data_IF_126177441351
#
_entry.id   IF_126177441351
#
_cell.length_a   1.000
_cell.length_b   1.000
_cell.length_c   1.000
_cell.angle_alpha   90.00
_cell.angle_beta   90.00
_cell.angle_gamma   90.00
#
_symmetry.space_group_name_H-M   'P 1'
#
loop_
_entity.id
_entity.type
_entity.pdbx_description
1 polymer ?
#
# COMPACT_ATOMS: atom_id res chain seq x y z
N UNK A 1 -15.76 17.34 -23.89
CA UNK A 1 -15.66 15.82 -24.39
C UNK A 1 -16.40 14.94 -23.31
N UNK A 2 -17.67 14.03 -23.57
CA UNK A 2 -18.20 13.23 -22.72
C UNK A 2 -17.82 12.31 -21.36
N UNK A 3 -17.92 12.93 -20.18
CA UNK A 3 -17.09 12.18 -18.72
C UNK A 3 -17.86 10.99 -19.33
N UNK A 4 -16.96 10.31 -19.97
CA UNK A 4 -17.58 8.66 -19.82
C UNK A 4 -17.67 7.64 -18.90
N UNK A 5 -18.50 7.16 -18.25
CA UNK A 5 -18.37 6.24 -17.13
C UNK A 5 -16.63 5.66 -16.90
N UNK A 6 -16.19 5.93 -15.97
CA UNK A 6 -14.88 5.00 -15.74
C UNK A 6 -15.71 3.43 -15.54
N UNK A 7 -14.59 2.51 -16.44
CA UNK A 7 -14.71 1.09 -16.00
C UNK A 7 -13.38 0.39 -16.09
N UNK A 8 -13.71 -0.44 -14.62
CA UNK A 8 -12.61 -1.04 -14.06
C UNK A 8 -12.46 -2.43 -13.96
N UNK A 9 -11.53 -2.79 -14.64
CA UNK A 9 -11.08 -3.88 -14.90
C UNK A 9 -10.19 -4.49 -12.98
N UNK A 10 -10.96 -6.09 -12.57
CA UNK A 10 -10.17 -5.95 -10.93
C UNK A 10 -9.70 -7.46 -11.23
N UNK A 11 -8.31 -7.58 -11.03
CA UNK A 11 -7.37 -8.61 -10.82
C UNK A 11 -6.83 -8.74 -9.77
N UNK A 12 -7.07 -10.22 -9.23
CA UNK A 12 -7.07 -10.30 -7.56
C UNK A 12 -6.76 -11.29 -7.56
N UNK A 13 -4.86 -11.24 -6.83
CA UNK A 13 -4.06 -12.27 -6.55
C UNK A 13 -4.33 -12.71 -4.84
N UNK A 14 -4.75 -13.98 -5.05
CA UNK A 14 -5.73 -14.21 -3.82
C UNK A 14 -4.58 -15.09 -2.93
N UNK A 15 -3.95 -15.41 -3.47
CA UNK A 15 -2.39 -16.50 -2.61
C UNK A 15 -1.66 -15.05 -1.53
N UNK A 16 -1.91 -13.88 -2.47
CA UNK A 16 -0.74 -13.08 -2.07
C UNK A 16 -1.65 -12.24 -0.35
N UNK A 17 -2.69 -12.21 -1.14
CA UNK A 17 -4.14 -11.20 -0.08
C UNK A 17 -4.12 -11.75 1.05
N UNK A 18 -4.35 -13.70 0.72
CA UNK A 18 -4.66 -14.54 2.03
C UNK A 18 -3.14 -14.82 2.55
N UNK A 19 -2.34 -14.59 2.33
CA UNK A 19 -0.92 -14.44 3.22
C UNK A 19 -1.53 -13.12 4.24
N UNK A 20 -1.97 -11.89 3.75
CA UNK A 20 -1.72 -11.15 4.96
C UNK A 20 -2.61 -11.31 6.03
N UNK A 21 -3.75 -12.19 6.21
CA UNK A 21 -4.66 -12.51 6.94
C UNK A 21 -3.92 -13.87 7.79
N UNK A 22 -2.86 -14.43 7.57
CA UNK A 22 -2.62 -15.95 7.82
C UNK A 22 -1.71 -15.18 9.17
N UNK A 23 -2.56 -15.21 10.14
CA UNK A 23 -2.27 -15.08 11.67
C UNK A 23 -3.23 -14.09 12.37
N UNK A 24 -3.90 -13.54 11.95
CA UNK A 24 -4.39 -12.52 12.23
C UNK A 24 -6.18 -13.11 12.61
N UNK A 25 -6.30 -14.45 13.72
CA UNK A 25 -7.18 -14.90 14.22
C UNK A 25 -8.85 -14.36 14.04
N UNK A 26 -9.03 -13.26 14.03
CA UNK A 26 -10.13 -12.47 13.74
C UNK A 26 -11.16 -11.75 12.46
N UNK A 27 -9.76 -12.08 11.96
CA UNK A 27 -10.01 -11.12 10.57
C UNK A 27 -10.05 -11.89 8.96
N UNK A 28 -11.43 -12.12 8.45
CA UNK A 28 -11.35 -13.03 7.33
C UNK A 28 -11.46 -11.81 6.20
N UNK A 29 -10.76 -12.36 4.91
CA UNK A 29 -10.62 -11.52 3.69
C UNK A 29 -12.32 -11.36 3.35
N UNK A 30 -12.56 -10.53 3.64
CA UNK A 30 -14.06 -9.98 2.80
C UNK A 30 -13.98 -8.83 1.60
N UNK A 31 -14.22 -9.64 0.32
CA UNK A 31 -14.46 -9.73 -1.02
C UNK A 31 -15.26 -8.56 -1.64
N UNK A 32 -16.56 -8.54 -0.81
CA UNK A 32 -17.80 -7.64 -0.43
C UNK A 32 -17.01 -6.25 -0.51
N UNK A 33 -16.31 -6.02 0.42
CA UNK A 33 -16.04 -4.54 0.98
C UNK A 33 -14.77 -3.93 -0.14
N UNK A 34 -14.69 -5.20 -0.53
CA UNK A 34 -13.11 -4.27 -1.71
C UNK A 34 -14.09 -4.23 -2.62
N UNK A 35 -15.03 -4.62 -3.05
CA UNK A 35 -15.63 -4.10 -4.19
C UNK A 35 -16.79 -2.70 -4.25
N UNK A 36 -17.42 -3.05 -3.08
CA UNK A 36 -18.00 -2.00 -2.31
C UNK A 36 -17.15 -0.51 -2.72
N UNK A 37 -15.73 -0.51 -2.30
CA UNK A 37 -15.10 0.51 -2.42
C UNK A 37 -14.80 0.86 -3.78
N UNK A 38 -14.73 -0.15 -4.63
CA UNK A 38 -14.44 -0.16 -6.05
C UNK A 38 -15.36 0.16 -6.55
N UNK A 39 -16.28 -0.05 -6.76
CA UNK A 39 -17.79 0.70 -7.29
C UNK A 39 -17.75 2.38 -7.23
N UNK A 40 -17.22 2.66 -5.75
CA UNK A 40 -16.94 4.58 -6.14
C UNK A 40 -16.08 4.92 -7.14
N UNK A 41 -15.13 4.11 -7.77
CA UNK A 41 -14.36 4.56 -8.50
C UNK A 41 -14.89 4.22 -10.25
N UNK A 42 -15.68 3.71 -10.37
CA UNK A 42 -16.77 3.15 -11.35
C UNK A 42 -17.00 1.97 -11.69
N UNK A 43 -17.75 1.54 -12.64
CA UNK A 43 -18.69 0.79 -13.27
C UNK A 43 -17.31 -0.78 -13.55
N UNK A 44 -17.48 -1.51 -12.53
CA UNK A 44 -16.45 -2.84 -12.48
C UNK A 44 -17.01 -3.81 -13.74
N UNK A 45 -16.55 -4.09 -14.25
CA UNK A 45 -16.98 -4.72 -15.89
C UNK A 45 -16.12 -6.06 -15.77
N UNK A 46 -14.66 -6.49 -15.30
CA UNK A 46 -14.00 -7.37 -15.16
C UNK A 46 -13.74 -7.48 -14.08
N UNK A 47 -13.93 -9.17 -13.61
CA UNK A 47 -13.47 -9.09 -12.16
C UNK A 47 -13.04 -10.62 -12.17
N UNK A 48 -11.51 -11.05 -11.93
CA UNK A 48 -10.95 -12.13 -11.87
C UNK A 48 -10.18 -12.50 -10.94
N UNK A 49 -10.27 -13.37 -10.41
CA UNK A 49 -9.38 -13.88 -9.30
C UNK A 49 -8.62 -15.31 -9.18
N UNK A 50 -7.43 -15.41 -9.26
CA UNK A 50 -6.43 -16.48 -9.50
C UNK A 50 -6.03 -16.81 -7.91
N UNK A 51 -5.79 -18.15 -7.54
CA UNK A 51 -5.30 -19.00 -7.23
C UNK A 51 -5.20 -20.65 -7.54
N UNK A 52 -4.16 -21.04 -6.64
CA UNK A 52 -5.07 -23.06 -6.41
C UNK A 52 -5.63 -22.82 -5.76
N UNK A 53 -6.79 -23.52 -6.33
CA UNK A 53 -8.57 -23.19 -5.40
C UNK A 53 -8.68 -23.98 -4.33
N UNK A 54 -7.83 -25.14 -4.64
CA UNK A 54 -7.85 -26.41 -3.67
C UNK A 54 -7.35 -25.95 -2.12
N UNK A 55 -6.41 -25.23 -2.33
CA UNK A 55 -5.81 -24.32 -1.06
C UNK A 55 -7.06 -23.52 -0.30
N UNK A 56 -7.79 -23.10 -1.01
CA UNK A 56 -8.81 -21.87 -0.48
C UNK A 56 -10.45 -22.31 -1.18
N UNK A 57 -10.51 -23.86 -0.92
CA UNK A 57 -12.83 -23.60 -0.96
C UNK A 57 -13.53 -22.93 -0.10
N UNK A 58 -12.86 -22.70 0.97
CA UNK A 58 -13.77 -22.12 2.01
C UNK A 58 -14.66 -20.50 0.72
N UNK A 59 -13.25 -19.91 0.23
CA UNK A 59 -13.60 -18.71 -0.52
C UNK A 59 -14.37 -18.46 -1.45
N UNK A 60 -14.59 -20.05 -2.83
CA UNK A 60 -14.71 -20.36 -3.58
C UNK A 60 -16.53 -19.52 -4.06
N UNK A 61 -17.19 -20.09 -2.81
CA UNK A 61 -18.66 -19.81 -2.51
C UNK A 61 -19.03 -18.28 -2.30
N UNK A 62 -18.29 -16.95 -1.53
CA UNK A 62 -17.97 -16.06 -1.64
C UNK A 62 -18.07 -15.06 -2.79
N UNK A 63 -17.01 -15.48 -3.18
CA UNK A 63 -16.16 -14.90 -4.74
C UNK A 63 -17.13 -15.37 -5.77
N UNK A 64 -17.65 -16.69 -6.20
CA UNK A 64 -18.72 -16.60 -6.68
C UNK A 64 -20.22 -16.10 -7.05
N UNK A 65 -20.30 -15.98 -6.34
CA UNK A 65 -21.83 -14.72 -5.65
C UNK A 65 -21.82 -13.30 -5.53
N UNK A 66 -19.99 -12.70 -5.70
CA UNK A 66 -19.44 -11.72 -6.30
C UNK A 66 -19.78 -11.31 -7.30
N UNK A 67 -19.64 -12.63 -8.76
CA UNK A 67 -19.87 -12.89 -9.50
C UNK A 67 -18.69 -12.40 -10.24
N UNK A 68 -17.76 -13.23 -9.57
CA UNK A 68 -16.15 -12.98 -9.81
C UNK A 68 -15.58 -14.30 -10.86
N UNK A 69 -14.69 -14.11 -11.86
CA UNK A 69 -14.12 -15.60 -12.25
C UNK A 69 -12.89 -15.70 -11.41
N UNK A 70 -13.13 -17.08 -11.37
CA UNK A 70 -12.15 -17.58 -10.52
C UNK A 70 -11.40 -19.10 -11.57
N UNK A 71 -9.94 -18.44 -12.06
CA UNK A 71 -8.82 -18.65 -12.43
C UNK A 71 -8.50 -19.67 -11.82
N UNK A 72 -8.45 -20.98 -12.17
CA UNK A 72 -7.58 -22.24 -11.34
C UNK A 72 -6.20 -22.23 -11.70
N UNK A 73 -5.31 -22.05 -10.75
CA UNK A 73 -3.87 -22.35 -10.63
C UNK A 73 -3.21 -23.56 -10.25
N UNK A 74 -3.11 -24.58 -11.08
CA UNK A 74 -2.84 -25.77 -10.08
C UNK A 74 -1.22 -25.97 -10.26
N UNK A 75 -0.89 -25.94 -8.48
CA UNK A 75 0.55 -25.95 -8.33
C UNK A 75 1.26 -28.01 -8.69
N UNK A 76 1.22 -27.46 -10.12
CA UNK A 76 1.87 -29.19 -10.09
C UNK A 76 3.57 -29.22 -10.01
N UNK A 77 4.23 -28.41 -9.36
CA UNK A 77 5.71 -28.95 -8.64
C UNK A 77 5.55 -27.47 -7.31
N UNK A 78 7.39 -28.59 -6.90
CA UNK A 78 7.45 -27.21 -5.61
C UNK A 78 8.14 -25.70 -6.32
N UNK A 79 8.05 -25.80 -7.08
CA UNK A 79 8.26 -23.83 -8.14
C UNK A 79 7.45 -23.21 -8.24
N UNK A 80 6.16 -23.75 -7.97
CA UNK A 80 4.56 -23.31 -8.80
C UNK A 80 3.88 -21.91 -8.30
N UNK A 81 5.03 -21.15 -8.05
CA UNK A 81 4.54 -19.84 -6.64
C UNK A 81 4.23 -18.80 -7.39
N UNK A 82 5.29 -18.95 -8.47
CA UNK A 82 4.87 -17.47 -9.22
C UNK A 82 4.01 -17.73 -10.85
N UNK A 83 3.25 -18.99 -10.86
CA UNK A 83 2.25 -18.90 -11.91
C UNK A 83 0.92 -18.33 -11.82
N UNK A 84 0.55 -18.12 -10.70
CA UNK A 84 -0.20 -17.08 -10.43
C UNK A 84 0.28 -15.30 -10.90
N UNK A 85 0.87 -14.89 -10.67
CA UNK A 85 1.57 -14.06 -11.09
C UNK A 85 1.27 -14.12 -12.21
N UNK A 86 2.15 -14.85 -12.80
CA UNK A 86 2.60 -14.94 -14.34
C UNK A 86 1.55 -14.62 -15.33
N UNK A 87 0.23 -15.47 -15.23
CA UNK A 87 -0.87 -15.87 -15.51
C UNK A 87 -1.63 -14.60 -15.31
N UNK A 88 -1.28 -14.16 -13.84
CA UNK A 88 -2.57 -12.49 -13.68
C UNK A 88 -1.73 -10.68 -14.71
N UNK A 89 -0.45 -11.48 -14.54
CA UNK A 89 0.01 -10.55 -15.74
C UNK A 89 0.17 -10.25 -17.22
N UNK A 90 -0.55 -12.17 -17.59
CA UNK A 90 -0.98 -12.11 -19.37
C UNK A 90 -2.29 -11.99 -18.90
N UNK A 91 -3.22 -12.16 -18.37
CA UNK A 91 -4.81 -11.85 -18.53
C UNK A 91 -4.48 -9.92 -18.62
N UNK A 92 -4.21 -9.17 -17.76
CA UNK A 92 -3.96 -8.17 -17.81
C UNK A 92 -3.62 -7.16 -18.57
N UNK A 93 -3.14 -7.62 -19.49
CA UNK A 93 -2.20 -7.58 -20.49
C UNK A 93 -3.10 -7.52 -21.87
N UNK A 94 -3.51 -8.51 -21.83
CA UNK A 94 -4.37 -8.94 -23.12
C UNK A 94 -5.90 -8.31 -22.75
N UNK A 95 -6.07 -8.05 -21.74
CA UNK A 95 -7.23 -7.48 -21.40
C UNK A 95 -7.22 -5.46 -21.66
N UNK A 96 -5.67 -5.25 -21.90
CA UNK A 96 -5.62 -3.78 -21.68
C UNK A 96 -5.85 -3.55 -23.34
N UNK A 97 -5.03 -4.53 -24.41
CA UNK A 97 -5.01 -4.28 -25.41
C UNK A 97 -6.22 -4.95 -26.05
N UNK A 98 -7.18 -5.91 -25.98
CA UNK A 98 -8.59 -6.49 -26.65
C UNK A 98 -9.85 -5.41 -26.00
N UNK A 99 -9.60 -4.48 -24.90
CA UNK A 99 -11.22 -4.00 -24.83
C UNK A 99 -10.21 -2.55 -24.08
N UNK A 100 -10.19 -1.90 -25.16
CA UNK A 100 -9.99 -0.03 -25.31
C UNK A 100 -10.55 1.25 -24.43
N UNK A 101 -11.90 0.20 -24.01
CA UNK A 101 -13.13 0.72 -23.66
C UNK A 101 -12.53 1.23 -21.82
N UNK A 102 -11.65 -0.37 -21.64
CA UNK A 102 -11.23 -0.41 -20.28
C UNK A 102 -10.30 0.93 -19.58
N UNK A 103 -10.56 1.36 -18.97
CA UNK A 103 -9.75 2.92 -18.73
C UNK A 103 -8.89 2.78 -17.26
N UNK A 104 -9.34 1.69 -16.40
CA UNK A 104 -8.84 1.65 -14.89
C UNK A 104 -8.57 0.02 -14.82
N UNK A 105 -7.53 0.09 -13.98
CA UNK A 105 -6.95 -1.31 -13.75
C UNK A 105 -6.60 -1.70 -12.06
N UNK A 106 -7.13 -2.33 -11.60
CA UNK A 106 -7.05 -2.63 -10.37
C UNK A 106 -6.39 -4.44 -9.66
N UNK A 107 -5.15 -3.96 -9.41
CA UNK A 107 -4.69 -5.00 -8.76
C UNK A 107 -4.78 -5.09 -7.64
N UNK A 108 -5.05 -6.28 -6.93
CA UNK A 108 -5.39 -6.82 -5.59
C UNK A 108 -4.22 -7.75 -5.39
N UNK A 109 -2.60 -6.96 -5.00
CA UNK A 109 -1.70 -7.46 -4.73
C UNK A 109 -1.11 -6.21 -3.83
N UNK A 110 -0.37 -7.05 -3.07
CA UNK A 110 0.82 -5.99 -2.32
C UNK A 110 2.33 -5.83 -2.53
N UNK A 111 2.76 -7.16 -4.03
CA UNK A 111 3.94 -7.90 -4.28
C UNK A 111 4.73 -6.84 -5.22
N UNK A 112 5.99 -6.60 -4.48
CA UNK A 112 6.55 -5.78 -5.29
C UNK A 112 6.72 -5.96 -7.20
N UNK A 113 6.24 -7.45 -7.54
CA UNK A 113 6.40 -8.10 -8.64
C UNK A 113 5.67 -7.48 -9.43
N UNK A 114 4.87 -6.80 -9.09
CA UNK A 114 3.72 -6.57 -10.43
C UNK A 114 4.43 -5.12 -10.47
N UNK A 115 5.12 -4.79 -10.20
CA UNK A 115 5.34 -2.98 -10.76
C UNK A 115 6.02 -2.96 -12.10
N UNK A 116 6.44 -3.72 -12.91
CA UNK A 116 6.66 -4.06 -14.52
C UNK A 116 5.26 -3.79 -15.25
N UNK A 117 3.93 -4.83 -14.38
CA UNK A 117 2.64 -4.75 -15.04
C UNK A 117 2.03 -3.78 -15.25
N UNK A 118 1.91 -2.64 -13.22
CA UNK A 118 1.79 -1.19 -13.37
C UNK A 118 2.64 -0.64 -14.14
N UNK A 119 3.72 -0.26 -14.79
CA UNK A 119 4.35 0.63 -15.49
C UNK A 119 4.35 0.14 -17.06
N UNK A 120 3.71 -1.13 -17.38
CA UNK A 120 3.28 -1.11 -18.65
C UNK A 120 2.03 -0.97 -19.16
N UNK A 121 0.99 -0.82 -17.88
CA UNK A 121 -0.48 -0.31 -17.98
C UNK A 121 -0.76 1.08 -18.24
N UNK A 122 0.56 2.01 -17.14
CA UNK A 122 0.30 3.22 -17.06
C UNK A 122 1.08 3.76 -18.35
N UNK A 123 2.27 3.19 -19.32
CA UNK A 123 2.41 3.18 -20.74
C UNK A 123 1.23 3.61 -21.70
N UNK A 124 0.45 2.43 -21.37
CA UNK A 124 -0.39 2.22 -22.56
C UNK A 124 -1.55 3.52 -21.80
N UNK A 125 -1.89 4.09 -21.04
CA UNK A 125 -2.85 5.34 -20.68
C UNK A 125 -3.66 5.24 -20.09
N UNK A 126 -3.19 4.10 -19.21
CA UNK A 126 -4.37 3.24 -18.28
C UNK A 126 -4.02 3.53 -17.17
N UNK A 127 -5.05 3.99 -16.16
CA UNK A 127 -4.89 4.44 -14.88
C UNK A 127 -5.10 3.73 -14.20
N UNK A 128 -4.02 2.80 -13.19
CA UNK A 128 -3.57 1.99 -11.94
C UNK A 128 -3.81 2.03 -10.54
N UNK A 129 -5.16 1.41 -9.90
CA UNK A 129 -5.22 1.29 -8.77
C UNK A 129 -4.44 -0.01 -8.45
N UNK A 130 -3.82 0.25 -7.18
CA UNK A 130 -3.19 -0.35 -6.04
C UNK A 130 -4.29 -1.37 -4.89
N UNK A 131 -4.20 -2.33 -4.72
CA UNK A 131 -5.30 -2.97 -3.23
C UNK A 131 -4.39 -3.92 -2.54
N UNK A 132 -3.93 -3.47 -1.44
CA UNK A 132 -3.01 -4.80 -0.74
C UNK A 132 -2.89 -4.26 1.09
N UNK A 133 -2.70 -4.91 1.77
CA UNK A 133 -2.44 -5.46 3.29
C UNK A 133 -1.35 -3.91 3.66
N UNK A 134 -1.38 -2.97 4.43
CA UNK A 134 -0.55 -2.33 4.56
C UNK A 134 0.77 -2.81 5.26
N UNK A 135 1.17 -3.88 5.68
CA UNK A 135 1.80 -4.61 6.52
C UNK A 135 2.68 -5.10 4.99
N UNK A 136 2.28 -5.84 4.05
CA UNK A 136 2.97 -6.57 3.34
C UNK A 136 2.49 -5.94 2.05
N UNK A 137 2.50 -4.80 1.85
CA UNK A 137 2.65 -4.30 0.53
C UNK A 137 3.80 -3.28 0.36
N UNK A 138 4.61 -3.33 -0.57
CA UNK A 138 5.87 -2.98 -1.21
C UNK A 138 5.17 -1.29 -1.17
N UNK A 139 6.57 -0.31 -0.87
CA UNK A 139 6.46 1.08 -1.15
C UNK A 139 6.80 1.34 -2.32
N UNK A 140 7.88 -0.07 -3.15
CA UNK A 140 7.67 0.37 -4.73
C UNK A 140 6.56 0.15 -5.32
N UNK A 141 5.80 -1.03 -5.01
CA UNK A 141 4.70 -0.59 -6.05
C UNK A 141 3.25 0.16 -5.44
N UNK A 142 3.59 0.44 -4.16
CA UNK A 142 2.47 1.98 -3.58
C UNK A 142 3.04 2.95 -4.22
N UNK A 143 4.43 3.52 -5.15
CA UNK A 143 4.70 4.82 -5.53
C UNK A 143 4.62 4.73 -6.95
N UNK A 144 4.61 3.21 -7.54
CA UNK A 144 4.09 3.02 -8.83
C UNK A 144 2.98 3.50 -9.52
N UNK A 145 2.22 2.91 -8.21
CA UNK A 145 0.28 3.16 -8.71
C UNK A 145 -0.21 4.34 -8.46
N UNK A 146 -1.13 4.78 -9.45
CA UNK A 146 -1.65 6.25 -9.35
C UNK A 146 -2.14 6.30 -8.17
N UNK A 147 -3.01 5.45 -7.55
CA UNK A 147 -3.81 5.44 -6.44
C UNK A 147 -3.37 4.08 -5.77
N UNK A 148 -3.02 4.19 -4.14
CA UNK A 148 -3.09 2.42 -3.52
C UNK A 148 -3.96 2.86 -2.26
N UNK A 149 -4.78 1.40 -2.42
CA UNK A 149 -6.01 1.51 -1.35
C UNK A 149 -5.59 0.41 -0.51
N UNK A 150 -5.48 0.57 0.91
CA UNK A 150 -4.94 -0.30 1.61
C UNK A 150 -6.01 -0.95 2.37
N UNK A 151 -6.14 -2.75 2.55
CA UNK A 151 -7.32 -3.05 2.65
C UNK A 151 -8.07 -2.36 4.27
N UNK A 152 -6.84 -2.69 5.20
CA UNK A 152 -7.51 -1.95 6.47
C UNK A 152 -8.24 -0.37 6.43
N UNK A 153 -8.12 0.18 5.45
CA UNK A 153 -9.10 1.39 5.21
C UNK A 153 -10.36 0.87 4.59
N UNK A 154 -10.67 -0.26 3.85
CA UNK A 154 -11.53 -0.38 3.69
C UNK A 154 -12.98 -0.74 4.82
N UNK A 155 -12.47 -1.19 6.01
CA UNK A 155 -12.74 -1.53 7.28
C UNK A 155 -13.03 0.14 7.72
N UNK A 156 -12.52 1.20 7.01
CA UNK A 156 -13.05 2.62 7.68
C UNK A 156 -13.54 3.21 6.39
N UNK A 157 -15.28 2.71 6.31
CA UNK A 157 -16.33 3.63 6.56
C UNK A 157 -16.00 4.28 7.70
N UNK A 158 -16.04 6.22 7.26
CA UNK A 158 -15.33 7.28 8.70
C UNK A 158 -16.27 6.02 9.52
N UNK A 159 -17.51 5.46 9.97
CA UNK A 159 -17.06 4.80 11.34
C UNK A 159 -18.33 5.02 11.63
N UNK A 160 -19.15 4.09 12.59
CA UNK A 160 -20.49 4.65 12.96
C UNK A 160 -20.11 5.98 13.55
N UNK A 161 -21.08 7.17 13.59
CA UNK A 161 -20.94 7.96 14.33
C UNK A 161 -20.75 7.82 15.65
N UNK A 162 -19.67 8.38 16.60
CA UNK A 162 -19.58 7.94 18.00
C UNK A 162 -20.71 8.72 18.66
N UNK A 163 -21.26 8.06 19.37
CA UNK A 163 -21.91 8.92 20.44
C UNK A 163 -21.35 9.55 21.28
N UNK A 164 -21.41 11.30 21.36
CA UNK A 164 -20.95 12.01 22.04
C UNK A 164 -21.33 11.81 23.69
N UNK A 165 -20.53 11.64 24.56
CA UNK A 165 -20.45 11.15 25.94
C UNK A 165 -21.25 12.62 26.32
N UNK A 166 -22.53 12.50 27.63
CA UNK A 166 -22.83 13.38 28.21
C UNK A 166 -22.60 14.10 29.53
N UNK A 167 -20.98 13.76 29.63
CA UNK A 167 -20.22 14.15 30.88
C UNK A 167 -19.40 15.42 30.28
N UNK A 168 -19.09 15.62 29.27
CA UNK A 168 -18.29 16.64 28.62
C UNK A 168 -19.36 17.73 28.31
N UNK A 169 -18.51 19.28 29.00
CA UNK A 169 -18.91 20.31 29.03
C UNK A 169 -19.92 20.74 27.82
N UNK A 170 -21.01 21.49 27.68
CA UNK A 170 -22.33 21.96 26.66
C UNK A 170 -21.50 22.44 25.50
N UNK A 171 -20.83 23.19 25.74
CA UNK A 171 -19.95 23.95 24.31
C UNK A 171 -19.13 23.13 23.87
N UNK A 172 -18.09 22.33 24.31
CA UNK A 172 -17.82 21.14 23.87
C UNK A 172 -18.55 20.05 22.26
N UNK A 173 -19.39 19.65 23.40
CA UNK A 173 -20.46 18.51 23.12
C UNK A 173 -21.37 18.91 21.59
N UNK A 174 -21.31 20.49 21.61
CA UNK A 174 -22.08 20.90 20.40
C UNK A 174 -21.36 21.46 19.06
N UNK A 175 -20.18 21.31 19.72
CA UNK A 175 -18.58 21.29 18.81
C UNK A 175 -18.81 20.19 18.26
N UNK A 176 -18.75 18.88 19.12
CA UNK A 176 -18.55 17.82 18.48
C UNK A 176 -19.23 17.00 17.51
N UNK A 177 -20.40 17.31 18.14
CA UNK A 177 -21.99 17.20 17.09
C UNK A 177 -22.15 17.50 15.93
N UNK A 178 -21.56 18.50 16.04
CA UNK A 178 -21.67 19.96 14.62
C UNK A 178 -20.55 19.21 14.12
N UNK A 179 -19.59 18.75 14.05
CA UNK A 179 -18.19 18.14 13.93
C UNK A 179 -18.44 16.93 13.39
N UNK A 180 -19.45 15.91 13.92
CA UNK A 180 -19.62 15.05 13.45
C UNK A 180 -20.81 14.71 12.70
N UNK A 181 -21.58 15.70 12.50
CA UNK A 181 -22.85 15.95 11.72
C UNK A 181 -21.87 16.29 10.15
N UNK A 182 -21.38 17.27 10.44
CA UNK A 182 -20.54 17.85 8.89
C UNK A 182 -19.64 16.85 8.32
N UNK A 183 -18.93 15.79 9.16
CA UNK A 183 -18.18 14.78 8.73
C UNK A 183 -18.97 13.81 8.05
N UNK A 184 -20.25 13.10 8.30
CA UNK A 184 -21.49 12.87 7.88
C UNK A 184 -21.82 13.12 6.57
N UNK A 185 -22.32 14.17 6.62
CA UNK A 185 -22.76 14.81 5.38
C UNK A 185 -21.71 14.75 4.30
N UNK A 186 -20.45 14.77 4.58
CA UNK A 186 -19.32 14.95 3.54
C UNK A 186 -18.91 13.35 3.25
N UNK A 187 -19.27 12.49 4.09
CA UNK A 187 -19.56 10.86 3.59
C UNK A 187 -20.53 10.41 2.19
N UNK A 188 -21.85 11.43 2.88
CA UNK A 188 -23.01 11.12 2.09
C UNK A 188 -22.71 11.73 0.77
N UNK A 189 -21.63 12.87 0.67
CA UNK A 189 -21.63 13.51 -1.10
C UNK A 189 -20.35 12.99 -1.36
N UNK A 190 -20.05 11.75 -1.09
CA UNK A 190 -18.82 10.43 -1.58
C UNK A 190 -17.43 11.53 -2.02
N UNK A 191 -17.00 11.97 -0.74
CA UNK A 191 -15.80 13.02 -1.17
C UNK A 191 -14.55 12.26 0.06
N UNK A 192 -14.16 11.74 -0.99
CA UNK A 192 -12.73 10.83 -0.81
C UNK A 192 -11.79 11.07 0.56
N UNK A 193 -11.37 11.84 0.37
CA UNK A 193 -10.67 13.12 1.16
C UNK A 193 -11.30 14.25 2.30
N UNK A 194 -11.54 14.05 3.75
CA UNK A 194 -11.81 14.60 4.46
C UNK A 194 -10.75 16.26 5.00
N UNK A 195 -10.96 16.65 4.26
CA UNK A 195 -9.85 18.20 4.19
C UNK A 195 -10.44 19.02 5.22
N UNK A 196 -9.40 19.13 6.78
CA UNK A 196 -9.78 20.13 7.89
C UNK A 196 -10.92 21.18 7.14
N UNK A 197 -10.36 21.82 6.19
CA UNK A 197 -11.08 22.94 5.61
C UNK A 197 -12.31 22.59 4.94
N UNK A 198 -12.64 21.47 4.57
CA UNK A 198 -14.30 21.31 4.04
C UNK A 198 -14.77 21.09 4.96
N UNK A 199 -14.10 20.49 6.14
CA UNK A 199 -15.04 19.79 7.06
C UNK A 199 -15.42 21.42 7.93
N UNK A 200 -14.70 22.38 7.88
CA UNK A 200 -14.65 23.76 8.93
C UNK A 200 -16.26 24.39 7.75
N UNK A 201 -15.77 24.26 6.80
CA UNK A 201 -16.68 25.47 5.54
C UNK A 201 -18.14 24.61 5.78
N UNK A 202 -17.79 22.96 6.12
CA UNK A 202 -19.56 22.14 5.79
C UNK A 202 -20.01 22.88 7.39
N UNK A 203 -19.34 22.51 8.53
CA UNK A 203 -19.45 23.08 9.94
C UNK A 203 -20.31 24.92 9.69
N UNK A 204 -19.68 25.70 9.25
CA UNK A 204 -20.21 27.01 9.02
C UNK A 204 -21.84 27.36 8.09
N UNK A 205 -21.66 26.16 6.93
CA UNK A 205 -22.73 25.75 6.26
C UNK A 205 -24.04 25.83 6.79
N UNK A 206 -23.92 24.20 7.84
CA UNK A 206 -24.47 23.94 8.51
C UNK A 206 -25.31 25.00 9.75
N UNK A 207 -24.22 25.65 10.13
CA UNK A 207 -24.41 26.47 11.73
C UNK A 207 -23.54 27.52 11.14
N UNK A 208 -24.11 28.60 10.18
CA UNK A 208 -23.36 29.83 10.35
C UNK A 208 -22.48 30.83 11.73
N UNK A 209 -23.49 30.53 12.63
CA UNK A 209 -23.23 31.48 13.88
C UNK A 209 -21.95 30.52 14.73
N UNK A 210 -21.58 29.04 14.11
CA UNK A 210 -19.74 28.64 14.30
C UNK A 210 -19.32 29.64 14.56
N UNK A 211 -18.42 29.51 16.10
CA UNK A 211 -17.30 30.07 16.48
C UNK A 211 -16.56 29.29 16.85
N UNK A 212 -14.68 28.59 16.58
CA UNK A 212 -14.15 28.07 17.24
C UNK A 212 -14.27 28.76 18.82
N UNK A 213 -13.80 30.13 19.08
CA UNK A 213 -13.59 30.74 20.55
C UNK A 213 -15.05 30.92 21.59
N UNK A 214 -16.04 30.65 20.41
CA UNK A 214 -17.10 30.41 21.43
C UNK A 214 -17.55 28.92 22.12
N UNK A 215 -17.08 27.79 21.77
CA UNK A 215 -16.68 26.68 21.72
C UNK A 215 -15.56 26.33 22.85
N UNK A 216 -14.79 27.00 23.11
CA UNK A 216 -13.45 27.44 23.63
C UNK A 216 -11.65 27.04 23.14
N UNK A 217 -11.98 27.11 21.84
CA UNK A 217 -11.09 26.38 20.91
C UNK A 217 -10.06 28.03 20.58
N UNK A 218 -9.20 28.17 20.06
CA UNK A 218 -8.32 29.08 19.88
C UNK A 218 -7.86 28.75 18.11
N UNK A 219 -7.72 27.75 17.96
CA UNK A 219 -8.21 27.12 16.16
C UNK A 219 -9.09 26.28 16.00
N UNK A 220 -9.25 26.48 14.48
CA UNK A 220 -10.07 24.92 14.38
C UNK A 220 -9.07 23.71 14.56
N UNK A 221 -7.78 23.63 14.73
CA UNK A 221 -7.23 22.84 14.46
C UNK A 221 -6.92 22.23 15.92
N UNK A 222 -6.90 23.32 17.20
CA UNK A 222 -7.49 22.66 18.85
C UNK A 222 -8.47 21.88 18.36
N UNK A 223 -9.84 22.07 18.09
CA UNK A 223 -11.11 21.56 17.89
C UNK A 223 -11.02 20.02 17.46
N UNK A 224 -10.02 19.85 16.37
CA UNK A 224 -9.95 18.50 15.64
C UNK A 224 -8.83 17.81 16.93
N UNK A 225 -7.74 18.17 17.31
CA UNK A 225 -7.29 17.67 18.23
C UNK A 225 -7.42 17.06 19.68
N UNK A 226 -8.85 17.64 20.02
CA UNK A 226 -9.25 17.86 21.21
C UNK A 226 -10.38 16.89 20.91
N UNK A 227 -11.14 16.56 19.82
CA UNK A 227 -11.93 15.89 19.10
C UNK A 227 -11.38 14.65 19.17
N UNK A 228 -10.04 14.39 18.26
CA UNK A 228 -9.47 13.13 18.51
C UNK A 228 -8.85 12.59 19.91
N UNK A 229 -8.45 13.33 20.78
CA UNK A 229 -8.22 12.92 22.45
C UNK A 229 -8.89 12.24 22.96
N UNK A 230 -10.79 12.40 22.77
CA UNK A 230 -11.82 12.52 23.13
C UNK A 230 -12.42 10.81 22.46
N UNK A 231 -11.37 10.61 21.37
CA UNK A 231 -11.78 9.61 20.82
C UNK A 231 -13.07 9.70 19.70
N UNK A 232 -13.68 11.20 19.34
CA UNK A 232 -14.55 11.20 18.27
C UNK A 232 -13.78 10.96 17.31
N UNK A 233 -13.10 11.53 16.65
CA UNK A 233 -12.41 11.14 15.06
C UNK A 233 -10.81 10.82 14.56
N UNK A 234 -10.52 10.24 14.25
CA UNK A 234 -9.26 9.98 13.81
C UNK A 234 -8.33 10.89 12.79
N UNK A 235 -7.21 11.65 13.27
CA UNK A 235 -6.77 12.35 12.28
C UNK A 235 -5.65 11.80 11.67
N UNK A 236 -5.22 12.22 10.60
CA UNK A 236 -3.82 12.41 9.87
C UNK A 236 -3.33 13.37 9.65
N UNK A 237 -2.29 13.72 9.66
CA UNK A 237 -1.60 15.41 8.94
C UNK A 237 -0.86 14.59 7.58
N UNK A 238 -0.93 15.79 6.75
CA UNK A 238 -0.28 15.54 5.45
C UNK A 238 1.14 15.60 5.27
N UNK A 239 1.89 14.70 5.21
CA UNK A 239 3.10 15.36 5.31
C UNK A 239 4.08 16.58 4.26
N UNK A 240 3.22 17.10 3.09
CA UNK A 240 3.47 18.01 2.31
C UNK A 240 2.85 19.39 2.63
N UNK A 241 1.91 19.09 2.96
CA UNK A 241 1.45 20.38 3.32
C UNK A 241 1.04 20.77 5.22
N UNK A 242 0.97 19.69 5.67
CA UNK A 242 0.35 19.66 7.37
C UNK A 242 -0.60 19.89 7.86
N UNK A 243 -1.41 19.43 6.67
CA UNK A 243 -2.75 20.09 6.58
C UNK A 243 -3.56 18.95 7.64
N UNK A 244 -4.27 18.86 8.12
CA UNK A 244 -5.04 17.77 8.86
C UNK A 244 -6.04 16.72 8.06
N UNK A 245 -6.07 15.81 7.96
CA UNK A 245 -7.30 15.36 7.15
C UNK A 245 -7.68 13.85 8.02
N UNK A 246 -9.37 13.87 7.91
CA UNK A 246 -10.23 12.85 9.02
C UNK A 246 -10.37 12.04 8.37
N UNK A 247 -9.81 10.86 9.03
CA UNK A 247 -9.49 9.50 8.50
C UNK A 247 -10.65 8.03 9.01
N UNK A 248 -11.32 8.86 10.14
CA UNK A 248 -12.10 7.94 10.33
C UNK A 248 -12.74 8.64 12.24
N UNK A 249 -13.50 7.95 12.79
CA UNK A 249 -14.36 7.81 14.09
C UNK A 249 -13.88 7.10 14.62
N UNK A 250 -13.99 7.34 16.28
CA UNK A 250 -13.42 6.87 17.24
C UNK A 250 -11.83 6.75 18.05
N UNK A 251 -11.37 6.20 19.11
CA UNK A 251 -10.25 6.13 19.40
C UNK A 251 -8.87 5.39 18.40
N UNK A 252 -8.41 5.80 17.97
CA UNK A 252 -7.10 4.81 17.43
C UNK A 252 -6.86 3.81 18.52
N UNK A 253 -6.71 2.52 17.97
CA UNK A 253 -6.51 1.76 19.00
C UNK A 253 -5.47 1.63 18.27
N UNK A 254 -4.07 1.86 19.81
CA UNK A 254 -3.18 1.67 19.94
C UNK A 254 -2.35 0.47 19.86
N UNK A 255 -2.50 -0.29 18.96
CA UNK A 255 -1.46 -1.42 19.11
C UNK A 255 -0.05 -0.92 17.99
N UNK A 256 0.69 -1.08 18.51
CA UNK A 256 1.83 -1.51 18.11
C UNK A 256 3.39 -0.29 17.84
N UNK A 257 3.05 0.65 18.04
CA UNK A 257 4.41 1.90 18.26
C UNK A 257 5.06 1.79 19.09
N UNK A 258 4.76 0.96 20.65
CA UNK A 258 5.25 0.72 21.92
C UNK A 258 6.47 -0.44 21.59
N UNK A 259 5.93 -1.51 20.82
CA UNK A 259 7.21 -2.30 20.83
C UNK A 259 7.67 -2.26 19.70
N UNK A 260 7.46 -1.69 18.37
CA UNK A 260 9.18 -1.08 17.85
C UNK A 260 10.07 -0.07 18.72
N UNK A 261 10.08 0.36 19.40
CA UNK A 261 10.36 1.21 20.31
C UNK A 261 11.53 0.22 21.06
N UNK A 262 11.05 -0.57 21.51
CA UNK A 262 11.12 -1.15 22.23
C UNK A 262 12.53 -2.93 21.59
N UNK A 263 11.74 -3.43 20.54
CA UNK A 263 12.15 -4.44 19.59
C UNK A 263 13.60 -3.25 19.00
N UNK A 264 13.77 -1.90 18.56
CA UNK A 264 14.71 -0.97 18.03
C UNK A 264 15.30 -1.02 19.09
N UNK A 265 15.01 -0.84 20.29
CA UNK A 265 16.04 -0.60 21.37
C UNK A 265 16.88 -1.97 21.71
N UNK A 266 15.92 -2.69 21.99
CA UNK A 266 16.65 -4.52 22.44
C UNK A 266 17.78 -4.94 21.21
N UNK A 267 17.37 -4.41 19.72
CA UNK A 267 17.86 -4.87 18.36
C UNK A 267 19.37 -3.96 18.61
N UNK A 268 19.14 -3.15 19.14
CA UNK A 268 20.73 -2.03 19.04
C UNK A 268 21.67 -2.24 20.55
N UNK A 269 20.96 -2.96 21.53
CA UNK A 269 21.32 -3.64 22.81
C UNK A 269 22.59 -4.47 22.22
N UNK A 270 21.62 -5.76 21.63
CA UNK A 270 22.44 -6.99 21.09
C UNK A 270 23.45 -7.00 20.72
N UNK A 271 24.22 -5.53 19.64
CA UNK A 271 24.77 -5.40 18.48
C UNK A 271 26.20 -4.47 18.97
N UNK A 272 26.01 -4.15 19.98
CA UNK A 272 27.29 -4.48 20.45
C UNK A 272 28.25 -5.13 21.58
N UNK A 273 29.37 -5.66 20.71
CA UNK A 273 29.94 -6.66 21.26
C UNK A 273 30.71 -5.84 22.28
N UNK A 274 31.02 -6.86 23.66
CA UNK A 274 32.26 -6.05 24.48
C UNK A 274 33.44 -6.51 24.65
N UNK A 275 34.93 -5.99 24.34
CA UNK A 275 35.80 -6.05 24.14
C UNK A 275 36.60 -6.98 25.25
N UNK A 276 36.23 -8.63 24.56
CA UNK A 276 37.02 -9.23 25.68
C UNK A 276 38.11 -9.52 25.42
N UNK A 277 39.49 -9.02 26.49
CA UNK A 277 40.53 -9.03 26.35
C UNK A 277 41.12 -10.88 26.77
N UNK A 278 41.18 -11.49 26.14
CA UNK A 278 41.62 -12.27 27.01
C UNK A 278 43.40 -12.72 26.42
N UNK A 279 44.33 -13.00 27.63
CA UNK A 279 45.86 -13.49 27.33
C UNK A 279 46.26 -14.51 26.76
N UNK A 280 46.74 -14.37 25.32
CA UNK A 280 47.22 -15.31 24.47
C UNK A 280 48.29 -16.33 25.39
N UNK A 281 48.51 -17.22 25.30
CA UNK A 281 50.14 -17.94 25.32
C UNK A 281 50.68 -18.25 24.22
N UNK A 282 52.09 -17.96 24.34
CA UNK A 282 53.36 -17.61 23.16
C UNK A 282 53.45 -19.27 22.80
N UNK A 283 53.41 -19.06 21.39
CA UNK A 283 53.89 -20.80 20.89
C UNK A 283 55.34 -20.46 19.50
N UNK A 284 55.93 -21.52 19.37
CA UNK A 284 57.09 -21.31 18.74
C UNK A 284 57.24 -21.00 17.27
N UNK A 285 58.72 -20.02 16.95
CA UNK A 285 58.64 -20.31 15.27
C UNK A 285 58.50 -21.54 14.33
N UNK A 286 58.47 -21.00 13.43
CA UNK A 286 58.35 -22.52 12.20
C UNK A 286 59.51 -21.63 11.08
N UNK A 287 60.64 -22.56 10.76
CA UNK A 287 61.39 -22.59 10.10
C UNK A 287 61.13 -22.26 8.79
N UNK A 288 62.20 -21.71 8.32
CA UNK A 288 62.00 -21.43 6.78
C UNK A 288 62.50 -22.29 5.24
N UNK A 289 62.69 -22.04 4.17
CA UNK A 289 62.48 -22.97 3.41
C UNK A 289 63.40 -22.48 2.33
N UNK A 290 64.15 -23.32 1.16
CA UNK A 290 65.21 -22.56 0.01
C UNK A 290 64.50 -21.82 -1.24
N UNK A 291 64.96 -21.17 -2.40
CA UNK A 291 64.43 -20.50 -3.39
C UNK A 291 64.80 -21.10 -4.41
N UNK A 292 63.61 -20.93 -5.30
CA UNK A 292 63.73 -21.66 -7.02
C UNK A 292 63.73 -20.72 -7.86
N UNK A 293 64.45 -20.65 -9.02
CA UNK A 293 64.71 -20.12 -10.04
C UNK A 293 64.57 -19.58 -11.14
N UNK A 294 64.85 -18.60 -11.99
CA UNK A 294 64.35 -17.29 -13.21
C UNK A 294 63.21 -17.73 -13.75
N UNK A 295 62.39 -16.75 -14.50
CA UNK A 295 61.52 -16.65 -15.42
C UNK A 295 62.32 -15.79 -16.41
N UNK A 296 61.90 -16.50 -17.84
CA UNK A 296 62.59 -15.38 -18.51
C UNK A 296 61.51 -13.98 -19.57
N UNK A 297 61.83 -13.24 -20.09
CA UNK A 297 61.83 -11.84 -20.56
C UNK A 297 60.80 -12.53 -21.73
N UNK A 298 59.96 -11.43 -22.19
CA UNK A 298 59.23 -11.37 -22.97
C UNK A 298 59.54 -9.65 -23.39
N UNK A 299 59.86 -9.44 -24.55
CA UNK A 299 59.90 -7.77 -25.58
C UNK A 299 59.05 -7.18 -26.19
N UNK A 300 59.36 -6.01 -26.23
CA UNK A 300 58.48 -5.06 -26.63
C UNK A 300 58.23 -4.92 -28.15
N UNK A 301 56.89 -4.70 -28.92
CA UNK A 301 56.39 -4.38 -30.20
C UNK A 301 57.58 -4.19 -31.46
N UNK A 302 57.09 -3.68 -32.60
CA UNK A 302 56.86 -3.01 -33.42
C UNK A 302 55.50 -2.34 -34.52
N UNK A 303 55.37 -1.40 -34.58
CA UNK A 303 54.31 -0.60 -35.50
C UNK A 303 54.21 -1.07 -36.87
N UNK A 304 53.29 -0.18 -37.72
CA UNK A 304 53.29 -0.30 -39.06
C UNK A 304 52.28 -1.50 -39.66
N UNK A 305 51.37 -1.25 -40.50
CA UNK A 305 51.18 -0.08 -41.49
C UNK A 305 49.72 -0.72 -42.22
N UNK A 306 49.24 0.83 -42.61
CA UNK A 306 48.36 1.34 -43.04
C UNK A 306 47.76 0.64 -44.67
N UNK A 307 46.86 0.20 -45.25
CA UNK A 307 46.16 -0.21 -46.32
C UNK A 307 44.89 0.25 -46.66
N UNK A 308 44.59 1.61 -47.59
CA UNK A 308 43.34 1.57 -48.03
C UNK A 308 43.38 0.73 -49.49
N UNK A 309 41.35 0.19 -49.74
CA UNK A 309 41.20 0.17 -50.49
C UNK A 309 39.64 -0.60 -50.22
N UNK A 310 38.24 1.18 -50.95
CA UNK A 310 38.12 0.91 -51.86
C UNK A 310 37.63 0.20 -52.99
N UNK A 311 35.89 0.17 -53.51
CA UNK A 311 35.48 -0.69 -54.22
C UNK A 311 33.99 -0.77 -54.10
N UNK A 312 32.84 -0.40 -54.31
CA UNK A 312 31.89 -0.76 -55.21
C UNK A 312 31.14 -1.75 -55.58
N UNK A 313 29.15 -1.36 -55.38
CA UNK A 313 28.99 -1.58 -56.49
C UNK A 313 28.04 -2.79 -56.46
N UNK A 314 27.26 -3.19 -56.12
CA UNK A 314 26.05 -3.54 -56.64
C UNK A 314 25.05 -4.01 -55.31
#
# INVERSE_FOLDING_TARGET
MAEGEHTLAVFIDFENLALGFKGKKDKRFEIRKVLERLVEKGKIIVKKAYADWADYSEYKKPLHEAAIELIEIPKRAMTGKNSADIRLCVDSIDLCYSKEHIGTFVIVSGDSDFSPLVSKLKENGKRVIGLGMKESSSNLLVNNCDEFIYYEDLERPIGTPPRIEQDLPEKKREAFQLLVDSVVALVRENKEVLWSSMVKETMKRKKPSFNESYHGYRTFSDLLEDAEKEGIIQLRTDARSGTYVIVGFGKEQKKDTAEELKESKERKERKTPKPRWRSRPRKPKPKTPPPTPDAPDVPNAPETEILNAAGESL
#
